data_IF_891090128758
#
_entry.id   IF_891090128758
#
_cell.length_a   1.000
_cell.length_b   1.000
_cell.length_c   1.000
_cell.angle_alpha   90.00
_cell.angle_beta   90.00
_cell.angle_gamma   90.00
#
_symmetry.space_group_name_H-M   'P 1'
#
loop_
_entity.id
_entity.type
_entity.pdbx_description
1 polymer ?
#
# COMPACT_ATOMS: atom_id res chain seq x y z
N UNK A 1 6.48 18.13 0.04
CA UNK A 1 7.49 16.79 0.03
C UNK A 1 7.82 15.96 1.07
N UNK A 2 7.84 16.18 2.45
CA UNK A 2 8.04 15.57 3.61
C UNK A 2 7.69 14.80 4.09
N UNK A 3 6.28 14.66 3.68
CA UNK A 3 5.23 13.51 4.39
C UNK A 3 5.58 12.45 3.94
N UNK A 4 6.32 12.16 3.08
CA UNK A 4 6.90 10.34 2.77
C UNK A 4 8.16 9.72 4.29
N UNK A 5 8.24 10.56 4.82
CA UNK A 5 9.12 10.68 5.85
C UNK A 5 8.26 10.30 7.04
N UNK A 6 7.26 10.59 7.46
CA UNK A 6 6.00 10.30 8.11
C UNK A 6 6.38 8.61 8.32
N UNK A 7 6.91 7.98 7.00
CA UNK A 7 6.13 6.52 7.01
C UNK A 7 7.32 5.92 7.38
N UNK A 8 6.81 4.67 8.44
CA UNK A 8 7.60 3.59 9.53
C UNK A 8 8.82 3.31 8.04
N UNK A 9 9.97 2.99 8.76
CA UNK A 9 10.85 2.06 7.34
C UNK A 9 10.20 0.66 6.90
N UNK A 10 11.17 0.73 5.79
CA UNK A 10 10.64 -1.02 5.68
C UNK A 10 9.82 -0.46 4.15
N UNK A 11 9.38 -1.31 3.78
CA UNK A 11 8.87 -1.87 3.00
C UNK A 11 6.55 -1.30 2.92
N UNK A 12 6.44 -0.54 2.28
CA UNK A 12 5.02 0.12 2.62
C UNK A 12 4.26 -0.66 1.21
N UNK A 13 3.25 -1.28 1.58
CA UNK A 13 2.41 -2.14 1.10
C UNK A 13 0.89 -0.66 1.20
N UNK A 14 0.63 -0.69 -0.04
CA UNK A 14 -0.42 0.76 -0.76
C UNK A 14 -1.88 -0.22 -1.27
N UNK A 15 -2.80 0.09 -0.98
CA UNK A 15 -4.42 -0.31 -1.16
C UNK A 15 -5.40 0.54 -1.44
N UNK A 16 -5.91 0.32 -2.22
CA UNK A 16 -7.11 1.28 -2.34
C UNK A 16 -8.48 0.06 -2.94
N UNK A 17 -9.89 0.65 -2.78
CA UNK A 17 -10.81 -0.59 -3.41
C UNK A 17 -10.73 -0.60 -4.85
N UNK A 18 -10.56 0.27 -5.31
CA UNK A 18 -10.12 0.07 -7.09
C UNK A 18 -9.10 0.30 -7.56
N UNK A 19 -8.08 0.05 -6.78
CA UNK A 19 -6.51 0.12 -7.53
C UNK A 19 -5.56 1.57 -7.70
N UNK A 20 -6.90 2.59 -8.50
CA UNK A 20 -6.25 4.10 -8.96
C UNK A 20 -5.50 4.41 -8.08
N UNK A 21 -6.19 5.18 -6.82
CA UNK A 21 -5.72 5.65 -5.67
C UNK A 21 -4.08 5.14 -5.30
N UNK A 22 -4.35 3.74 -5.10
CA UNK A 22 -3.67 2.98 -5.13
C UNK A 22 -2.14 3.56 -5.88
N UNK A 23 -1.98 3.16 -7.00
CA UNK A 23 -1.20 3.13 -7.99
C UNK A 23 -0.54 4.80 -8.01
N UNK A 24 -1.84 5.88 -7.65
CA UNK A 24 -1.00 6.96 -7.37
C UNK A 24 -0.09 6.95 -6.13
N UNK A 25 -0.56 6.42 -5.30
CA UNK A 25 0.41 6.67 -3.81
C UNK A 25 1.99 5.91 -4.01
N UNK A 26 1.61 4.23 -4.98
CA UNK A 26 3.05 3.94 -5.18
C UNK A 26 3.73 4.56 -6.22
N UNK A 27 3.23 5.03 -7.09
CA UNK A 27 4.46 6.26 -7.73
C UNK A 27 4.84 6.91 -7.39
N UNK A 28 4.20 7.60 -6.23
CA UNK A 28 4.88 8.47 -4.97
C UNK A 28 5.77 8.03 -4.73
N UNK A 29 5.46 7.29 -3.91
CA UNK A 29 6.29 6.64 -2.98
C UNK A 29 7.98 6.17 -3.32
N UNK A 30 7.53 5.19 -4.50
CA UNK A 30 8.51 4.45 -5.54
C UNK A 30 9.51 5.68 -6.12
N UNK A 31 9.29 7.20 -6.39
CA UNK A 31 9.67 8.38 -7.10
C UNK A 31 10.53 8.90 -5.74
N UNK A 32 10.02 8.80 -4.91
CA UNK A 32 10.68 9.11 -3.09
C UNK A 32 12.51 7.93 -2.91
N UNK A 33 11.95 7.17 -3.66
CA UNK A 33 13.37 5.85 -2.86
C UNK A 33 12.67 5.03 -2.69
N UNK A 34 11.48 4.30 -2.02
CA UNK A 34 10.76 3.74 -1.14
C UNK A 34 10.34 2.52 -1.57
N UNK A 35 10.63 1.07 -0.96
CA UNK A 35 10.07 0.22 -1.26
C UNK A 35 8.85 0.06 -1.07
N UNK A 36 8.03 0.07 -2.57
CA UNK A 36 6.53 -0.35 -2.22
C UNK A 36 6.05 -1.55 -2.43
N UNK A 37 4.70 -1.99 -2.47
CA UNK A 37 4.02 -3.04 -2.94
C UNK A 37 2.45 -2.21 -3.36
N UNK A 38 2.32 -2.45 -4.39
CA UNK A 38 0.75 -2.28 -5.09
C UNK A 38 -0.21 -3.59 -4.55
N UNK A 39 -0.98 -3.26 -4.03
CA UNK A 39 -2.20 -3.99 -3.96
C UNK A 39 -3.61 -3.74 -5.02
N UNK A 40 -3.77 -4.62 -6.12
CA UNK A 40 -4.50 -4.33 -7.07
C UNK A 40 -5.32 -5.66 -7.07
N UNK A 41 -5.73 -6.02 -5.94
CA UNK A 41 -6.64 -6.77 -5.60
C UNK A 41 -8.24 -6.42 -4.83
N UNK A 42 -8.89 -7.31 -4.85
CA UNK A 42 -10.05 -6.94 -3.76
C UNK A 42 -9.24 -6.97 -1.86
N UNK A 43 -9.92 -6.43 -1.12
CA UNK A 43 -9.58 -6.74 0.26
C UNK A 43 -9.84 -7.59 0.72
N UNK A 44 -10.80 -8.00 0.51
CA UNK A 44 -11.74 -9.15 1.15
C UNK A 44 -10.42 -10.90 0.54
N UNK A 45 -10.10 -10.18 -0.80
CA UNK A 45 -9.40 -12.34 -1.10
C UNK A 45 -7.99 -11.77 -0.21
N UNK A 46 -7.48 -10.81 1.29
CA UNK A 46 -6.58 -11.45 1.76
C UNK A 46 -7.17 -12.33 2.49
N UNK A 47 -8.24 -12.64 3.28
CA UNK A 47 -9.02 -13.67 4.10
C UNK A 47 -8.50 -15.09 3.41
N UNK A 48 -9.19 -14.91 1.73
CA UNK A 48 -9.50 -16.21 1.01
C UNK A 48 -7.94 -16.23 0.84
N UNK A 49 -6.79 -15.80 1.09
CA UNK A 49 -5.65 -15.90 1.44
C UNK A 49 -4.96 -16.47 2.45
N UNK A 50 -4.93 -16.78 3.34
CA UNK A 50 -5.41 -16.79 4.80
C UNK A 50 -4.34 -15.99 5.71
N UNK A 51 -4.54 -14.66 4.99
CA UNK A 51 -4.43 -13.21 5.70
C UNK A 51 -5.60 -12.62 6.95
N UNK A 52 -5.10 -12.44 8.20
CA UNK A 52 -5.98 -12.09 8.83
C UNK A 52 -6.13 -10.54 8.83
N UNK A 53 -7.65 -10.41 8.69
CA UNK A 53 -7.94 -9.13 8.90
C UNK A 53 -8.12 -7.90 9.88
N UNK A 54 -7.26 -6.99 10.19
CA UNK A 54 -7.26 -6.62 11.95
C UNK A 54 -7.34 -5.31 11.52
N UNK A 55 -8.71 -4.76 12.41
CA UNK A 55 -9.31 -3.36 11.64
C UNK A 55 -8.63 -2.68 13.06
N UNK A 56 -8.04 -1.40 12.82
CA UNK A 56 -7.63 -0.39 13.13
C UNK A 56 -8.41 1.03 13.62
#
# INVERSE_FOLDING_TARGET
RDRVAELPGGEVWVYCTGGFRASIGASILDGAGRQVVLINDEFTRAEDAGLEIVYQ
#
